data_IF_541565335520
#
_entry.id   IF_541565335520
#
_cell.length_a   1.000
_cell.length_b   1.000
_cell.length_c   1.000
_cell.angle_alpha   90.00
_cell.angle_beta   90.00
_cell.angle_gamma   90.00
#
_symmetry.space_group_name_H-M   'P 1'
#
loop_
_entity.id
_entity.type
_entity.pdbx_description
1 polymer ?
#
# COMPACT_ATOMS: atom_id res chain seq x y z
N UNK A 1 -4.69 -30.62 -20.02
CA UNK A 1 -5.91 -29.83 -20.26
C UNK A 1 -5.14 -28.46 -19.53
N UNK A 2 -5.29 -27.18 -19.86
CA UNK A 2 -5.33 -25.89 -19.13
C UNK A 2 -6.43 -25.43 -18.07
N UNK A 3 -6.51 -25.47 -17.13
CA UNK A 3 -7.85 -24.60 -16.09
C UNK A 3 -7.80 -23.28 -16.88
N UNK A 4 -8.70 -22.95 -17.23
CA UNK A 4 -8.59 -21.41 -17.28
C UNK A 4 -9.85 -20.75 -16.23
N UNK A 5 -8.79 -21.02 -15.07
CA UNK A 5 -9.54 -19.97 -14.46
C UNK A 5 -10.23 -18.65 -14.40
N UNK A 6 -11.52 -18.74 -15.18
CA UNK A 6 -12.32 -17.47 -15.64
C UNK A 6 -12.75 -16.93 -14.00
N UNK A 7 -11.75 -15.87 -12.92
CA UNK A 7 -12.40 -15.28 -12.24
C UNK A 7 -13.31 -14.28 -12.76
N UNK A 8 -14.54 -14.35 -12.70
CA UNK A 8 -15.26 -13.07 -12.48
C UNK A 8 -14.65 -12.12 -11.87
N UNK A 9 -14.32 -10.91 -12.10
CA UNK A 9 -14.11 -9.87 -11.71
C UNK A 9 -15.44 -8.97 -11.62
N UNK A 10 -15.66 -9.44 -9.79
CA UNK A 10 -16.64 -8.58 -9.41
C UNK A 10 -16.38 -7.11 -9.11
N UNK A 11 -16.81 -5.67 -9.73
CA UNK A 11 -16.49 -5.08 -9.37
C UNK A 11 -17.24 -4.43 -8.20
N UNK A 12 -16.35 -3.75 -7.60
CA UNK A 12 -16.99 -3.90 -6.09
C UNK A 12 -16.83 -2.08 -5.74
N UNK A 13 -17.89 -1.29 -5.32
CA UNK A 13 -17.48 0.16 -5.23
C UNK A 13 -17.16 -0.04 -4.14
N UNK A 14 -16.43 1.08 -3.76
CA UNK A 14 -16.21 1.87 -1.75
C UNK A 14 -16.99 1.23 -0.82
N UNK A 15 -18.66 1.38 -0.67
CA UNK A 15 -19.25 1.14 0.10
C UNK A 15 -19.20 -0.35 -0.02
N UNK A 16 -19.46 -0.89 -0.65
CA UNK A 16 -19.64 -2.58 -0.78
C UNK A 16 -18.34 -3.03 0.24
N UNK A 17 -17.08 -2.33 0.23
CA UNK A 17 -15.74 -2.70 0.69
C UNK A 17 -15.82 -2.12 2.06
N UNK A 18 -16.27 -1.38 2.31
CA UNK A 18 -16.39 -0.92 3.83
C UNK A 18 -17.51 -1.58 4.24
N UNK A 19 -18.68 -2.28 3.77
CA UNK A 19 -19.38 -2.83 4.24
C UNK A 19 -19.13 -4.67 4.62
N UNK A 20 -18.30 -4.86 4.07
CA UNK A 20 -17.21 -6.12 4.16
C UNK A 20 -16.17 -6.28 5.26
N UNK A 21 -15.97 -5.23 5.65
CA UNK A 21 -14.63 -4.91 6.55
C UNK A 21 -15.53 -4.77 7.97
N UNK A 22 -16.51 -4.15 7.65
CA UNK A 22 -17.53 -3.82 9.18
C UNK A 22 -18.37 -4.97 9.71
N UNK A 23 -18.66 -5.87 8.44
CA UNK A 23 -18.79 -7.28 9.03
C UNK A 23 -17.78 -8.37 9.25
N UNK A 24 -16.31 -8.24 9.48
CA UNK A 24 -15.27 -8.78 10.21
C UNK A 24 -14.94 -8.45 11.22
N UNK A 25 -14.55 -9.48 11.92
CA UNK A 25 -14.01 -9.73 13.55
C UNK A 25 -12.69 -9.28 13.54
N UNK A 26 -12.38 -8.28 14.18
CA UNK A 26 -11.61 -7.92 13.92
C UNK A 26 -10.55 -6.72 15.04
N UNK A 27 -9.95 -6.13 15.96
CA UNK A 27 -9.87 -4.90 16.44
C UNK A 27 -10.41 -3.84 15.84
N UNK A 28 -10.88 -2.74 16.74
CA UNK A 28 -11.04 -1.82 15.94
C UNK A 28 -10.09 -0.72 15.64
N UNK A 29 -9.04 -1.04 16.19
CA UNK A 29 -7.55 -0.30 14.83
C UNK A 29 -7.19 -0.80 14.14
N UNK A 30 -7.28 -2.10 13.69
CA UNK A 30 -6.92 -2.70 12.16
C UNK A 30 -8.23 -2.50 11.45
N UNK A 31 -9.58 -2.32 11.89
CA UNK A 31 -10.45 -1.72 11.08
C UNK A 31 -10.51 -0.32 10.68
N UNK A 32 -10.16 0.55 11.86
CA UNK A 32 -10.34 1.92 11.27
C UNK A 32 -8.62 2.31 10.19
N UNK A 33 -7.85 1.13 10.27
CA UNK A 33 -6.51 1.35 9.70
C UNK A 33 -6.92 0.78 8.08
N UNK A 34 -7.58 -0.20 8.16
CA UNK A 34 -8.07 -1.21 7.10
C UNK A 34 -8.92 0.37 6.43
N UNK A 35 -9.99 0.34 6.75
CA UNK A 35 -10.78 1.92 6.43
C UNK A 35 -9.91 3.26 5.86
N UNK A 36 -9.39 3.51 6.26
CA UNK A 36 -8.29 4.61 6.57
C UNK A 36 -7.12 4.09 5.09
N UNK A 37 -7.05 3.21 4.41
CA UNK A 37 -6.17 2.49 3.45
C UNK A 37 -6.99 2.78 2.41
N UNK A 38 -8.47 1.90 2.16
CA UNK A 38 -9.31 2.45 1.28
C UNK A 38 -9.90 3.46 0.63
N UNK A 39 -9.75 4.22 2.06
CA UNK A 39 -10.20 6.05 1.85
C UNK A 39 -9.37 6.39 1.34
N UNK A 40 -7.88 6.10 1.34
CA UNK A 40 -6.93 6.45 0.43
C UNK A 40 -6.55 6.37 -1.16
N UNK A 41 -6.74 5.44 -1.26
CA UNK A 41 -7.22 4.26 -2.68
C UNK A 41 -8.06 5.18 -3.19
N UNK A 42 -9.59 5.10 -2.20
CA UNK A 42 -10.38 5.73 -3.18
C UNK A 42 -10.28 7.02 -3.55
N UNK A 43 -9.96 8.08 -2.60
CA UNK A 43 -9.50 9.14 -3.18
C UNK A 43 -8.68 9.64 -4.65
N UNK A 44 -7.97 8.36 -4.55
CA UNK A 44 -6.51 8.71 -5.80
C UNK A 44 -7.15 8.01 -7.02
N UNK A 45 -7.94 7.00 -6.72
CA UNK A 45 -8.39 6.51 -8.07
C UNK A 45 -9.87 7.38 -8.48
N UNK A 46 -10.71 8.32 -7.68
CA UNK A 46 -11.36 9.01 -7.92
C UNK A 46 -10.90 10.40 -8.80
N UNK A 47 -9.80 10.51 -8.41
CA UNK A 47 -9.08 11.97 -9.64
C UNK A 47 -8.60 11.27 -10.67
N UNK A 48 -7.97 9.99 -10.68
CA UNK A 48 -7.47 9.24 -12.05
C UNK A 48 -8.46 9.27 -12.82
N UNK A 49 -9.81 9.40 -12.18
CA UNK A 49 -10.78 8.66 -13.08
C UNK A 49 -11.51 10.02 -13.40
N UNK A 50 -11.67 11.01 -12.99
CA UNK A 50 -12.07 12.30 -12.59
C UNK A 50 -13.71 12.40 -12.48
N UNK A 51 -14.10 11.37 -11.24
CA UNK A 51 -15.40 10.97 -10.76
C UNK A 51 -15.34 11.78 -9.41
N UNK A 52 -16.59 11.50 -8.60
CA UNK A 52 -16.75 11.40 -7.41
C UNK A 52 -16.48 10.00 -6.27
N UNK A 53 -15.69 10.61 -5.47
CA UNK A 53 -15.37 9.57 -4.80
C UNK A 53 -16.46 8.10 -4.17
N UNK A 54 -17.79 8.69 -4.31
CA UNK A 54 -18.76 7.64 -3.67
C UNK A 54 -18.86 6.58 -5.57
N UNK A 55 -18.99 7.58 -6.29
CA UNK A 55 -18.94 6.48 -7.54
C UNK A 55 -17.77 5.74 -8.93
N UNK A 56 -16.63 5.96 -7.39
CA UNK A 56 -15.38 5.04 -7.64
C UNK A 56 -15.68 3.12 -7.77
N UNK A 57 -15.43 3.13 -9.05
CA UNK A 57 -15.48 1.39 -9.44
C UNK A 57 -13.88 0.74 -9.11
N UNK A 58 -13.86 0.28 -8.55
CA UNK A 58 -12.54 -0.35 -7.82
C UNK A 58 -12.38 -1.54 -8.89
N UNK A 59 -11.21 -1.60 -10.10
CA UNK A 59 -11.23 -2.33 -11.24
C UNK A 59 -10.16 -3.28 -10.56
N UNK A 60 -9.15 -3.21 -9.93
CA UNK A 60 -7.81 -3.87 -9.25
C UNK A 60 -8.17 -4.32 -8.06
N UNK A 61 -8.36 -2.71 -6.90
CA UNK A 61 -8.42 -3.33 -5.62
C UNK A 61 -9.72 -3.13 -4.86
N UNK A 62 -10.83 -3.66 -5.96
CA UNK A 62 -11.92 -3.97 -5.58
C UNK A 62 -12.18 -5.50 -5.47
N UNK A 63 -11.27 -6.00 -6.04
CA UNK A 63 -11.17 -7.76 -5.81
C UNK A 63 -11.15 -7.99 -4.30
N UNK A 64 -11.44 -9.39 -4.25
CA UNK A 64 -11.32 -10.13 -2.92
C UNK A 64 -10.11 -9.93 -2.41
N UNK A 65 -9.10 -10.49 -3.17
CA UNK A 65 -7.53 -10.45 -3.60
C UNK A 65 -6.65 -9.05 -2.35
N UNK A 66 -6.95 -8.05 -3.15
CA UNK A 66 -6.89 -6.88 -2.80
C UNK A 66 -7.75 -6.36 -1.04
N UNK A 67 -8.73 -6.64 -0.96
CA UNK A 67 -9.34 -6.75 0.59
C UNK A 67 -8.58 -7.32 1.64
N UNK A 68 -8.63 -8.90 1.17
CA UNK A 68 -7.62 -9.47 2.03
C UNK A 68 -6.43 -8.68 2.04
N UNK A 69 -5.57 -8.72 1.47
CA UNK A 69 -4.11 -7.77 1.32
C UNK A 69 -3.94 -6.59 2.30
N UNK A 70 -5.14 -5.76 1.97
CA UNK A 70 -5.24 -4.15 2.92
C UNK A 70 -5.81 -4.51 4.19
N UNK A 71 -6.50 -6.12 4.70
CA UNK A 71 -7.15 -6.19 5.89
C UNK A 71 -5.73 -6.79 6.70
N UNK A 72 -5.12 -8.05 5.70
CA UNK A 72 -3.91 -8.25 6.32
C UNK A 72 -2.98 -7.23 7.03
N UNK A 73 -2.52 -6.30 6.11
CA UNK A 73 -1.93 -4.72 6.57
C UNK A 73 -1.75 -4.63 7.86
N UNK A 74 -3.50 -3.82 7.94
CA UNK A 74 -3.85 -3.38 8.71
C UNK A 74 -3.96 -4.45 10.34
N UNK A 75 -4.42 -5.83 10.30
CA UNK A 75 -4.38 -6.84 11.62
C UNK A 75 -2.95 -7.02 11.83
N UNK A 76 -1.67 -6.88 10.96
CA UNK A 76 -0.60 -7.05 11.00
C UNK A 76 -0.01 -5.82 11.89
N UNK A 77 -0.22 -4.60 11.46
CA UNK A 77 0.51 -3.61 11.62
C UNK A 77 -0.37 -3.01 13.47
N UNK A 78 -1.55 -3.26 13.51
CA UNK A 78 -2.12 -3.54 14.96
C UNK A 78 -1.54 -5.12 15.78
N UNK A 79 -1.18 -5.98 15.27
CA UNK A 79 -0.54 -6.77 16.37
C UNK A 79 1.06 -6.44 16.62
N UNK A 80 1.46 -5.93 15.44
CA UNK A 80 2.96 -5.61 15.95
C UNK A 80 3.16 -4.62 17.16
N UNK A 81 2.35 -3.58 17.27
CA UNK A 81 1.83 -3.02 18.43
C UNK A 81 3.18 -1.22 17.97
N UNK A 82 3.53 -1.01 16.99
CA UNK A 82 4.02 -0.50 16.88
C UNK A 82 3.61 1.31 16.95
N UNK A 83 4.23 2.27 17.57
CA UNK A 83 3.17 3.27 17.28
C UNK A 83 4.02 4.35 16.57
N UNK A 84 5.17 4.11 15.81
CA UNK A 84 5.73 4.74 15.17
C UNK A 84 5.85 4.11 13.90
N UNK A 85 5.61 4.12 12.68
CA UNK A 85 5.90 3.39 11.63
C UNK A 85 7.02 5.30 10.58
N UNK A 86 8.31 4.42 9.97
CA UNK A 86 8.99 5.20 9.40
C UNK A 86 9.29 5.19 7.79
N UNK A 87 9.09 5.75 6.86
CA UNK A 87 9.03 5.45 5.44
C UNK A 87 10.02 7.04 5.04
N UNK A 88 10.92 6.58 4.83
CA UNK A 88 11.84 7.67 4.27
C UNK A 88 11.63 7.84 2.75
N UNK A 89 11.74 7.12 2.39
CA UNK A 89 11.33 7.67 0.60
C UNK A 89 10.08 5.74 0.10
N UNK A 90 9.90 6.63 -0.91
CA UNK A 90 9.41 5.28 -1.67
C UNK A 90 10.18 4.86 -3.36
N UNK A 91 10.64 3.66 -3.17
CA UNK A 91 11.53 3.05 -4.24
C UNK A 91 10.63 2.84 -5.57
N UNK A 92 10.82 3.78 -6.71
CA UNK A 92 9.45 3.76 -7.76
C UNK A 92 10.45 3.21 -9.11
N UNK A 93 10.15 2.42 -10.24
CA UNK A 93 10.53 2.34 -11.20
C UNK A 93 10.39 3.34 -12.69
N UNK A 94 10.08 2.81 -13.46
CA UNK A 94 9.79 3.75 -14.45
C UNK A 94 9.47 3.00 -15.89
N UNK A 95 8.88 3.73 -16.86
CA UNK A 95 8.28 3.33 -17.94
C UNK A 95 6.74 3.33 -18.10
N UNK A 96 5.88 2.08 -18.57
CA UNK A 96 4.47 1.76 -18.64
C UNK A 96 4.70 0.55 -17.95
N UNK A 97 3.27 0.55 -17.55
CA UNK A 97 2.69 -1.08 -17.03
C UNK A 97 1.52 -1.61 -17.97
N UNK A 98 1.10 -2.60 -18.25
CA UNK A 98 -0.17 -3.15 -18.72
C UNK A 98 -1.44 -3.58 -17.69
N UNK A 99 -2.09 -3.04 -17.41
CA UNK A 99 -3.02 -2.92 -16.42
C UNK A 99 -4.50 -2.99 -17.11
N UNK A 100 -5.94 -3.18 -16.03
CA UNK A 100 -6.95 -3.04 -16.80
C UNK A 100 -7.93 -2.01 -17.34
N UNK A 101 -6.95 -0.90 -17.18
CA UNK A 101 -6.81 0.62 -17.58
C UNK A 101 -6.22 0.48 -19.12
N UNK A 102 -5.18 -0.41 -19.16
CA UNK A 102 -4.65 -0.43 -20.62
C UNK A 102 -3.28 -0.46 -20.25
N UNK A 103 -2.24 0.36 -21.08
CA UNK A 103 -0.84 0.77 -21.26
C UNK A 103 -1.10 2.26 -20.21
N UNK A 104 -0.45 2.33 -18.65
CA UNK A 104 -0.41 3.21 -18.22
C UNK A 104 1.13 3.55 -17.83
N UNK A 105 1.73 5.27 -17.28
CA UNK A 105 2.94 5.44 -17.40
C UNK A 105 3.15 4.63 -15.57
N UNK A 106 4.48 4.66 -15.43
CA UNK A 106 4.72 4.61 -14.14
C UNK A 106 5.51 5.51 -13.31
N UNK A 107 5.44 5.89 -12.30
CA UNK A 107 4.10 5.53 -11.52
C UNK A 107 2.77 5.68 -12.14
N UNK A 108 1.62 4.49 -11.86
CA UNK A 108 0.52 5.14 -12.25
C UNK A 108 -0.19 5.50 -11.80
N UNK A 109 -1.22 6.68 -12.40
CA UNK A 109 -2.10 7.87 -11.55
C UNK A 109 -2.44 7.93 -10.46
N UNK A 110 -2.79 6.57 -10.03
CA UNK A 110 -3.21 6.87 -8.79
C UNK A 110 -2.48 6.58 -7.74
N UNK A 111 -1.26 5.65 -7.96
CA UNK A 111 0.21 5.78 -7.56
C UNK A 111 0.80 7.42 -7.14
N UNK A 112 0.33 7.81 -8.73
CA UNK A 112 1.41 9.61 -8.52
C UNK A 112 0.44 10.35 -7.86
N UNK A 113 -1.01 10.21 -7.18
CA UNK A 113 -1.56 10.76 -6.79
C UNK A 113 -1.64 10.58 -5.23
N UNK A 114 -1.44 9.78 -4.60
CA UNK A 114 -0.89 9.34 -3.51
C UNK A 114 0.23 9.64 -2.89
N UNK A 115 1.29 9.69 -3.96
CA UNK A 115 2.76 10.26 -3.50
C UNK A 115 2.29 11.96 -3.59
N UNK A 116 1.97 12.64 -4.24
CA UNK A 116 1.64 13.94 -4.30
C UNK A 116 0.95 14.36 -3.12
N UNK A 117 -0.13 13.96 -2.99
CA UNK A 117 -0.91 14.05 -1.63
C UNK A 117 -0.33 13.78 -0.42
N UNK A 118 0.46 13.32 -0.14
CA UNK A 118 1.04 12.93 1.72
C UNK A 118 2.60 13.28 1.11
N UNK A 119 2.98 13.84 0.00
CA UNK A 119 4.36 14.45 0.28
C UNK A 119 5.54 13.30 0.28
N UNK A 120 5.66 12.19 -0.06
CA UNK A 120 6.77 11.79 0.25
C UNK A 120 7.69 11.48 -0.72
N UNK A 121 8.95 11.34 -0.12
CA UNK A 121 10.22 10.94 -1.26
C UNK A 121 10.39 10.12 -2.19
N UNK A 122 10.58 9.97 -3.47
CA UNK A 122 10.83 9.01 -4.01
C UNK A 122 11.93 9.26 -4.79
N UNK A 123 12.60 8.31 -4.57
CA UNK A 123 13.58 7.72 -5.51
C UNK A 123 13.23 6.51 -6.99
N UNK A 124 13.33 7.26 -8.01
CA UNK A 124 13.13 6.50 -9.56
C UNK A 124 14.68 5.50 -9.52
N UNK A 125 13.98 4.49 -9.32
CA UNK A 125 15.43 3.25 -10.16
C UNK A 125 15.45 3.24 -11.48
N UNK A 126 16.68 3.24 -12.22
CA UNK A 126 16.80 3.03 -13.17
C UNK A 126 17.09 1.75 -13.65
N UNK A 127 15.27 0.93 -13.58
CA UNK A 127 14.42 -0.26 -13.70
C UNK A 127 13.09 -0.19 -14.63
N UNK A 128 12.83 -0.87 -15.91
CA UNK A 128 11.20 -0.68 -15.78
C UNK A 128 10.90 -1.45 -15.32
N UNK A 129 9.12 -1.02 -15.01
CA UNK A 129 7.88 -1.63 -14.40
C UNK A 129 7.67 -0.52 -13.16
N UNK A 130 6.90 -1.39 -12.50
CA UNK A 130 6.06 -0.98 -11.06
C UNK A 130 6.49 -1.60 -9.89
N UNK A 131 6.76 -0.67 -8.87
CA UNK A 131 8.28 -1.28 -7.43
C UNK A 131 6.67 -0.89 -6.93
N UNK A 132 6.06 0.20 -6.64
CA UNK A 132 5.10 0.90 -6.15
C UNK A 132 3.51 0.75 -6.43
N UNK A 133 2.73 0.03 -5.75
CA UNK A 133 1.22 -0.07 -6.18
C UNK A 133 0.65 1.31 -5.53
N UNK A 134 -0.89 1.19 -6.26
CA UNK A 134 -1.62 1.86 -5.51
C UNK A 134 -1.87 1.09 -4.08
N UNK A 135 -2.34 0.35 -3.86
CA UNK A 135 -2.46 -0.52 -2.31
C UNK A 135 -1.12 -0.21 -1.64
N UNK A 136 0.18 -0.25 -2.28
CA UNK A 136 1.64 -0.12 -1.03
C UNK A 136 1.82 1.55 -0.76
N UNK A 137 1.20 2.37 -1.83
CA UNK A 137 1.70 3.91 -1.87
C UNK A 137 0.06 4.31 -0.78
N UNK A 138 -1.16 3.31 -0.77
CA UNK A 138 -2.11 3.82 0.37
C UNK A 138 -1.94 3.38 1.91
N UNK A 139 -0.80 2.23 1.81
CA UNK A 139 -0.77 2.12 3.00
C UNK A 139 0.44 2.61 3.87
N UNK A 140 1.67 2.77 3.13
CA UNK A 140 2.77 3.40 3.62
C UNK A 140 1.78 4.87 4.63
N UNK A 141 0.52 5.67 3.13
CA UNK A 141 0.53 6.85 3.50
C UNK A 141 -0.37 6.78 4.87
N UNK A 142 -1.20 5.56 5.16
CA UNK A 142 -2.30 5.60 6.45
C UNK A 142 -1.09 4.84 7.38
N UNK A 143 -0.40 4.69 7.55
CA UNK A 143 1.18 3.77 8.60
C UNK A 143 2.08 4.80 8.99
N UNK A 144 2.71 5.61 7.66
CA UNK A 144 3.67 6.51 8.34
C UNK A 144 2.96 7.59 9.41
N UNK A 145 4.25 7.67 10.56
CA UNK A 145 4.36 8.46 10.94
C UNK A 145 5.17 9.77 11.08
N UNK A 146 6.47 9.48 10.05
CA UNK A 146 7.37 10.26 10.00
C UNK A 146 8.27 9.87 8.86
N UNK A 147 8.64 10.79 8.09
CA UNK A 147 9.94 9.80 7.21
C UNK A 147 11.50 10.34 7.39
N UNK A 148 11.89 11.20 8.90
CA UNK A 148 13.39 10.53 9.55
C UNK A 148 13.67 9.37 9.62
N UNK A 149 14.51 9.05 10.08
CA UNK A 149 14.85 7.60 10.67
C UNK A 149 16.01 8.63 12.02
N UNK A 150 16.23 7.96 12.77
CA UNK A 150 16.80 7.93 13.88
C UNK A 150 18.49 8.20 13.95
N UNK A 151 18.92 9.20 14.58
CA UNK A 151 20.43 9.16 13.72
C UNK A 151 20.82 7.81 13.87
N UNK A 152 20.91 7.16 15.22
CA UNK A 152 21.58 5.54 15.31
C UNK A 152 20.11 4.65 16.21
N UNK A 153 20.26 3.37 15.78
CA UNK A 153 18.87 3.06 15.87
C UNK A 153 20.05 1.36 15.95
N UNK A 154 18.60 0.31 16.74
CA UNK A 154 19.43 -0.96 16.97
C UNK A 154 18.02 -1.90 16.29
N UNK A 155 18.22 -2.81 14.93
CA UNK A 155 17.27 -3.78 14.41
C UNK A 155 17.32 -5.14 14.84
N UNK A 156 15.70 -4.74 15.70
CA UNK A 156 15.21 -6.16 16.60
C UNK A 156 14.93 -7.12 15.85
N UNK A 157 14.15 -6.64 14.07
CA UNK A 157 13.41 -7.80 13.41
C UNK A 157 13.24 -7.33 12.08
N UNK A 158 13.64 -8.21 11.50
CA UNK A 158 13.67 -7.68 9.75
C UNK A 158 12.60 -8.78 9.38
N UNK A 159 11.28 -8.51 8.51
CA UNK A 159 10.40 -8.65 7.68
C UNK A 159 10.73 -8.37 6.32
N UNK A 160 10.25 -9.56 5.22
CA UNK A 160 10.81 -9.57 3.86
C UNK A 160 9.56 -10.10 3.31
N UNK A 161 9.30 -8.78 2.33
CA UNK A 161 8.05 -9.67 1.08
C UNK A 161 8.08 -9.42 0.05
N UNK A 162 8.18 -10.07 -1.17
CA UNK A 162 8.05 -9.97 -2.28
C UNK A 162 6.91 -10.14 -3.38
N UNK A 163 6.69 -9.09 -4.22
CA UNK A 163 5.45 -9.13 -5.40
C UNK A 163 5.94 -10.33 -5.90
N UNK A 164 4.48 -10.70 -6.85
CA UNK A 164 5.00 -12.18 -8.14
C UNK A 164 5.24 -11.44 -9.34
N UNK A 165 5.69 -10.04 -9.33
CA UNK A 165 5.86 -9.64 -10.31
C UNK A 165 7.50 -10.25 -10.57
N UNK A 166 8.17 -10.55 -11.87
CA UNK A 166 9.16 -10.50 -12.31
C UNK A 166 9.58 -9.05 -13.16
N UNK A 167 10.66 -8.58 -12.42
CA UNK A 167 12.18 -7.64 -13.06
C UNK A 167 13.05 -8.11 -13.32
N UNK A 168 14.00 -6.94 -13.80
CA UNK A 168 15.56 -7.38 -13.54
C UNK A 168 16.17 -7.37 -12.63
N UNK A 169 15.45 -6.98 -11.40
CA UNK A 169 15.86 -6.45 -9.90
C UNK A 169 14.85 -7.00 -9.36
N UNK A 170 15.18 -8.04 -7.74
CA UNK A 170 14.00 -8.26 -7.22
C UNK A 170 13.37 -7.13 -6.49
N UNK A 171 11.72 -7.74 -6.65
CA UNK A 171 10.89 -6.34 -5.66
C UNK A 171 10.47 -6.81 -4.96
N UNK A 172 11.47 -6.44 -3.68
CA UNK A 172 11.13 -6.77 -2.19
C UNK A 172 11.19 -5.91 -1.44
N UNK A 173 9.84 -5.69 -0.85
CA UNK A 173 9.86 -4.74 0.67
C UNK A 173 10.77 -5.28 1.64
N UNK A 174 11.89 -4.51 2.39
CA UNK A 174 12.31 -5.07 3.79
C UNK A 174 11.61 -3.59 4.88
N UNK A 175 10.94 -4.62 5.63
CA UNK A 175 10.56 -4.22 7.38
C UNK A 175 11.48 -4.26 8.24
N UNK A 176 11.62 -3.37 8.91
CA UNK A 176 12.93 -3.29 9.52
C UNK A 176 11.75 -2.73 11.36
N UNK A 177 12.30 -3.70 12.50
CA UNK A 177 11.45 -3.20 13.42
C UNK A 177 12.86 -2.87 14.21
N UNK A 178 12.43 -1.36 14.72
CA UNK A 178 13.65 -0.64 15.61
C UNK A 178 13.67 -0.46 16.46
N UNK A 179 14.50 0.16 17.81
CA UNK A 179 14.96 0.50 18.79
C UNK A 179 15.63 1.81 18.33
N UNK A 180 15.08 3.32 18.68
CA UNK A 180 15.95 4.27 19.23
C UNK A 180 17.00 4.35 20.17
N UNK A 181 17.89 4.86 20.23
CA UNK A 181 19.10 4.69 20.88
C UNK A 181 19.18 5.77 22.34
N UNK A 182 18.72 7.04 21.29
CA UNK A 182 18.36 8.40 21.63
C UNK A 182 17.37 7.95 23.36
N UNK A 183 16.31 7.05 23.24
CA UNK A 183 15.46 7.01 24.09
C UNK A 183 16.22 6.37 25.58
N UNK A 184 17.47 5.50 25.14
CA UNK A 184 18.39 4.94 26.67
C UNK A 184 19.05 5.80 27.33
N UNK A 185 19.16 7.06 26.71
CA UNK A 185 19.51 7.92 27.60
C UNK A 185 19.24 8.21 29.07
N UNK A 186 18.58 7.70 29.54
CA UNK A 186 17.87 8.20 31.00
C UNK A 186 17.77 7.05 31.78
N UNK A 187 19.15 6.82 31.81
CA UNK A 187 19.64 5.57 33.36
C UNK A 187 20.66 6.35 33.98
#
# INVERSE_FOLDING_TARGET
MPHEHHHHHEHRGLQEVIAIIDATDMSAAAKELALKIFDIIADAEAKAHAVEKNAVHFHEVGAIDSIVDIVAIAVCADSLGVENVIVPELCEGRGTVRCQHGVLPVPVPATANIMQRFGFNVHLLPVQGEFVTPTGAAAAAALMTTDELPQSFKILGIGLGAGKRQYERPSILRALLIEDNAQKKTL
#
